data_IF_860997173917
#
_entry.id   IF_860997173917
#
_cell.length_a   1.000
_cell.length_b   1.000
_cell.length_c   1.000
_cell.angle_alpha   90.00
_cell.angle_beta   90.00
_cell.angle_gamma   90.00
#
_symmetry.space_group_name_H-M   'P 1'
#
loop_
_entity.id
_entity.type
_entity.pdbx_description
1 polymer ?
#
# COMPACT_ATOMS: atom_id res chain seq x y z
N UNK A 1 72.25 -27.42 -21.35
CA UNK A 1 72.20 -27.81 -20.32
C UNK A 1 71.95 -26.42 -19.24
N UNK A 2 70.70 -27.08 -18.52
CA UNK A 2 70.44 -25.58 -17.66
C UNK A 2 70.06 -25.87 -16.42
N UNK A 3 70.97 -25.10 -15.28
CA UNK A 3 70.36 -25.16 -13.90
C UNK A 3 70.35 -23.87 -13.53
N UNK A 4 69.07 -24.52 -12.92
CA UNK A 4 67.85 -22.97 -11.62
C UNK A 4 68.90 -22.48 -10.33
N UNK A 5 68.46 -21.23 -9.84
CA UNK A 5 68.36 -20.66 -8.87
C UNK A 5 67.69 -19.73 -8.66
N UNK A 6 67.03 -19.35 -7.70
CA UNK A 6 65.77 -19.24 -6.71
C UNK A 6 64.88 -18.41 -6.98
N UNK A 7 63.33 -18.62 -6.32
CA UNK A 7 62.37 -17.87 -5.99
C UNK A 7 62.32 -16.43 -5.07
N UNK A 8 61.74 -15.56 -5.35
CA UNK A 8 61.43 -14.79 -4.39
C UNK A 8 59.56 -14.33 -4.68
N UNK A 9 58.48 -14.99 -3.52
CA UNK A 9 57.43 -14.61 -3.68
C UNK A 9 57.00 -13.43 -2.69
N UNK A 10 55.90 -12.23 -3.89
CA UNK A 10 56.15 -11.48 -3.11
C UNK A 10 54.27 -11.39 -3.45
N UNK A 11 53.17 -11.50 -2.21
CA UNK A 11 51.90 -11.18 -2.18
C UNK A 11 52.11 -9.90 -1.73
N UNK A 12 51.46 -9.11 -2.58
CA UNK A 12 51.30 -7.88 -1.72
C UNK A 12 48.85 -8.31 -1.72
N UNK A 13 48.69 -7.48 -0.53
CA UNK A 13 47.07 -7.14 -0.11
C UNK A 13 46.59 -6.67 -0.97
N UNK A 14 45.55 -6.69 -0.98
CA UNK A 14 44.00 -6.20 -1.02
C UNK A 14 43.74 -5.42 -0.48
N UNK A 15 43.48 -4.28 -0.74
CA UNK A 15 43.07 -2.98 0.31
C UNK A 15 41.81 -2.53 -0.49
N UNK A 16 40.82 -2.91 0.53
CA UNK A 16 39.16 -3.03 0.75
C UNK A 16 38.79 -1.49 -0.12
N UNK A 17 37.46 -1.54 -0.69
CA UNK A 17 36.75 -0.30 -0.55
C UNK A 17 36.61 0.73 0.04
N UNK A 18 36.64 1.96 -0.54
CA UNK A 18 36.33 3.16 -0.02
C UNK A 18 35.05 3.65 -0.25
N UNK A 19 34.26 3.01 0.58
CA UNK A 19 32.66 3.81 -0.01
C UNK A 19 32.49 4.61 0.95
N UNK A 20 31.90 6.04 0.28
CA UNK A 20 32.11 7.25 0.88
C UNK A 20 30.88 6.86 2.41
N UNK A 21 31.20 7.27 2.77
CA UNK A 21 30.19 6.93 4.22
C UNK A 21 28.80 8.03 4.27
N UNK A 22 27.82 7.25 3.76
CA UNK A 22 26.68 7.71 3.80
C UNK A 22 26.04 8.56 5.05
N UNK A 23 25.90 9.44 5.63
CA UNK A 23 25.07 9.93 6.76
C UNK A 23 23.98 9.81 6.99
N UNK A 24 23.24 9.24 7.82
CA UNK A 24 22.36 8.85 8.28
C UNK A 24 21.27 9.54 7.74
N UNK A 25 20.21 9.43 6.87
CA UNK A 25 19.56 9.58 6.07
C UNK A 25 18.24 10.56 7.55
N UNK A 26 18.90 11.42 7.61
CA UNK A 26 17.33 12.59 9.11
C UNK A 26 15.81 12.41 7.75
N UNK A 27 14.96 11.39 8.29
CA UNK A 27 13.67 11.47 7.69
C UNK A 27 12.97 12.43 6.61
N UNK A 28 13.31 11.75 5.56
CA UNK A 28 12.62 12.45 4.08
C UNK A 28 11.35 12.35 4.05
N UNK A 29 10.51 13.73 4.35
CA UNK A 29 8.81 13.52 4.14
C UNK A 29 9.37 12.65 2.68
N UNK A 30 7.70 11.46 2.64
CA UNK A 30 7.67 11.19 1.35
C UNK A 30 7.53 11.75 0.28
N UNK A 31 8.19 11.97 -0.64
CA UNK A 31 8.23 12.52 -2.44
C UNK A 31 6.75 12.54 -2.40
N UNK A 32 6.21 13.77 -3.28
CA UNK A 32 5.12 13.77 -3.95
C UNK A 32 4.72 13.08 -5.41
N UNK A 33 3.85 12.11 -5.14
CA UNK A 33 3.74 11.23 -5.44
C UNK A 33 3.76 9.36 -5.35
N UNK A 34 4.18 9.36 -4.00
CA UNK A 34 3.86 8.40 -3.15
C UNK A 34 2.51 8.04 -3.22
N UNK A 35 1.95 7.58 -3.93
CA UNK A 35 0.14 6.49 -3.80
C UNK A 35 0.68 5.91 -2.70
N UNK A 36 -0.59 6.09 -1.30
CA UNK A 36 -0.85 5.34 -0.33
C UNK A 36 -1.56 4.13 -0.40
N UNK A 37 -0.57 2.98 -0.23
CA UNK A 37 -1.18 1.90 -0.05
C UNK A 37 -2.82 1.62 0.18
N UNK A 38 -3.73 1.20 -0.07
CA UNK A 38 -4.69 0.47 0.49
C UNK A 38 -4.18 -0.34 1.43
N UNK A 39 -5.31 0.10 2.54
CA UNK A 39 -4.41 -1.10 4.08
C UNK A 39 -5.43 -2.43 3.46
N UNK A 40 -5.15 -3.78 3.38
CA UNK A 40 -5.69 -5.41 3.38
C UNK A 40 -6.57 -5.12 4.81
N UNK A 41 -7.74 -5.37 4.83
CA UNK A 41 -8.51 -5.26 6.27
C UNK A 41 -10.05 -5.59 6.01
N UNK A 42 -10.94 -5.82 7.43
CA UNK A 42 -12.33 -5.92 7.49
C UNK A 42 -12.40 -4.58 7.85
N UNK A 43 -14.09 -3.72 7.62
CA UNK A 43 -14.30 -2.35 7.62
C UNK A 43 -15.72 -2.03 8.03
N UNK A 44 -15.76 -1.14 9.07
CA UNK A 44 -17.19 -1.30 8.37
C UNK A 44 -18.04 0.32 9.10
N UNK A 45 -19.07 1.00 8.10
CA UNK A 45 -19.07 2.01 8.75
C UNK A 45 -19.67 2.20 10.50
N UNK A 46 -20.42 1.49 10.72
CA UNK A 46 -20.70 0.92 12.24
C UNK A 46 -20.06 0.30 13.30
N UNK A 47 -18.97 0.84 13.68
CA UNK A 47 -18.19 0.09 14.16
C UNK A 47 -18.86 -1.09 15.11
N UNK A 48 -19.46 -0.53 15.86
CA UNK A 48 -20.40 -2.16 16.98
C UNK A 48 -20.77 -2.86 16.03
N UNK A 49 -20.69 -3.13 14.56
CA UNK A 49 -21.69 -4.24 13.96
C UNK A 49 -19.93 -4.58 13.24
N UNK A 50 -18.73 -4.61 13.26
CA UNK A 50 -17.42 -4.94 13.32
C UNK A 50 -17.66 -6.59 12.97
N UNK A 51 -17.48 -7.56 12.30
CA UNK A 51 -17.87 -8.82 12.47
C UNK A 51 -18.98 -9.22 11.98
N UNK A 52 -20.09 -8.24 12.31
CA UNK A 52 -21.35 -8.99 11.53
C UNK A 52 -21.32 -9.21 10.04
N UNK A 53 -21.91 -10.44 9.67
CA UNK A 53 -22.40 -11.14 8.22
C UNK A 53 -23.13 -10.43 7.64
N UNK A 54 -23.89 -9.24 8.66
CA UNK A 54 -24.78 -8.98 8.39
C UNK A 54 -24.94 -7.55 7.93
N UNK A 55 -24.21 -6.84 8.47
CA UNK A 55 -24.00 -5.17 8.42
C UNK A 55 -23.78 -5.32 6.87
N UNK A 56 -24.79 -3.85 6.87
CA UNK A 56 -25.24 -3.32 5.25
C UNK A 56 -24.40 -2.36 5.18
N UNK A 57 -23.16 -2.15 6.61
CA UNK A 57 -22.23 -1.20 6.03
C UNK A 57 -20.65 -1.45 6.23
N UNK A 58 -20.81 -2.69 5.86
CA UNK A 58 -19.32 -3.19 5.69
C UNK A 58 -18.81 -3.18 4.24
N UNK A 59 -17.32 -3.35 4.95
CA UNK A 59 -16.24 -3.82 3.51
C UNK A 59 -15.26 -4.45 3.68
N UNK A 60 -14.94 -5.31 2.82
CA UNK A 60 -13.19 -6.07 3.10
C UNK A 60 -12.78 -5.43 1.71
N UNK A 61 -11.39 -5.48 2.60
CA UNK A 61 -10.40 -5.38 1.14
C UNK A 61 -9.13 -5.90 1.13
N UNK A 62 -8.90 -6.10 -0.32
CA UNK A 62 -7.82 -7.01 -0.33
C UNK A 62 -6.99 -7.26 -1.77
N UNK A 63 -5.99 -5.94 -1.66
CA UNK A 63 -5.28 -5.58 -2.54
C UNK A 63 -5.79 -4.36 -3.11
N UNK A 64 -6.35 -4.24 -4.54
CA UNK A 64 -7.49 -3.56 -5.34
C UNK A 64 -8.72 -3.68 -5.20
N UNK A 65 -8.88 -5.26 -4.69
CA UNK A 65 -10.48 -5.88 -4.54
C UNK A 65 -11.23 -4.79 -3.73
N UNK A 66 -12.72 -4.61 -3.57
CA UNK A 66 -13.30 -3.74 -2.42
C UNK A 66 -14.67 -4.77 -2.61
N UNK A 67 -15.25 -5.88 -1.62
CA UNK A 67 -16.29 -6.43 -1.19
C UNK A 67 -17.15 -5.76 -0.75
N UNK A 68 -18.14 -5.23 -0.59
CA UNK A 68 -19.28 -3.89 -0.25
C UNK A 68 -20.34 -5.03 -0.13
N UNK A 69 -21.44 -4.66 0.74
CA UNK A 69 -22.37 -5.73 1.06
C UNK A 69 -23.09 -6.34 0.04
N UNK A 70 -23.25 -4.76 -1.02
CA UNK A 70 -24.00 -5.37 -2.01
C UNK A 70 -23.61 -5.76 -3.76
N UNK A 71 -22.06 -5.62 -4.01
CA UNK A 71 -21.58 -5.28 -4.78
C UNK A 71 -19.62 -5.43 -4.35
N UNK A 72 -19.32 -5.83 -5.36
CA UNK A 72 -17.68 -6.16 -5.63
C UNK A 72 -17.49 -5.00 -6.70
N UNK A 73 -15.66 -4.60 -6.20
CA UNK A 73 -15.20 -3.86 -7.28
C UNK A 73 -14.12 -4.14 -7.06
N UNK A 74 -13.39 -3.16 -8.01
CA UNK A 74 -11.68 -3.06 -7.66
C UNK A 74 -11.50 -1.97 -8.63
N UNK A 75 -10.27 -1.34 -7.89
CA UNK A 75 -9.98 0.13 -7.75
C UNK A 75 -9.00 0.02 -8.69
N UNK A 76 -8.92 0.82 -9.35
CA UNK A 76 -8.05 1.20 -10.46
C UNK A 76 -7.72 2.89 -10.52
N UNK A 77 -6.27 2.93 -9.89
CA UNK A 77 -5.69 3.86 -9.81
C UNK A 77 -5.29 4.80 -10.79
N UNK A 78 -5.53 6.09 -10.33
CA UNK A 78 -5.46 7.00 -11.36
C UNK A 78 -4.12 8.52 -11.15
N UNK A 79 -4.03 8.04 -10.10
CA UNK A 79 -2.55 9.11 -8.93
C UNK A 79 -3.07 9.02 -7.64
N UNK A 80 -2.43 10.05 -7.14
CA UNK A 80 -2.62 10.58 -5.63
C UNK A 80 -1.63 11.87 -4.99
N UNK A 81 -2.05 12.12 -3.86
CA UNK A 81 -1.48 12.92 -3.22
C UNK A 81 -0.73 12.47 -2.04
N UNK A 82 -0.10 12.98 -1.25
CA UNK A 82 0.40 12.50 -0.20
C UNK A 82 -0.39 11.92 0.80
N UNK A 83 -0.88 10.96 0.98
CA UNK A 83 -1.64 10.78 2.44
C UNK A 83 -3.37 10.00 2.04
N UNK A 84 -3.09 10.14 0.38
CA UNK A 84 -4.46 9.67 -0.36
C UNK A 84 -4.39 9.09 -1.66
N UNK A 85 -5.11 8.54 -2.07
CA UNK A 85 -5.06 8.13 -3.40
C UNK A 85 -6.25 7.94 -4.17
N UNK A 86 -6.25 8.31 -5.44
CA UNK A 86 -7.43 8.22 -6.47
C UNK A 86 -7.73 7.80 -7.30
N UNK A 87 -8.91 7.27 -7.92
CA UNK A 87 -8.93 6.34 -8.35
C UNK A 87 -11.03 6.08 -9.19
N UNK A 88 -10.77 5.27 -9.60
CA UNK A 88 -12.43 5.06 -9.90
C UNK A 88 -12.52 3.27 -9.43
N UNK A 89 -13.09 3.36 -8.56
CA UNK A 89 -14.28 1.69 -8.20
C UNK A 89 -15.06 1.07 -9.60
N UNK A 90 -14.65 0.02 -10.41
CA UNK A 90 -15.68 -0.44 -10.90
C UNK A 90 -16.07 -1.91 -10.70
N UNK A 91 -17.26 -1.53 -10.47
CA UNK A 91 -18.11 -2.60 -9.66
C UNK A 91 -19.31 -3.28 -10.11
N UNK A 92 -19.34 -4.40 -9.53
CA UNK A 92 -20.66 -5.16 -10.13
C UNK A 92 -21.57 -5.56 -8.97
N UNK A 93 -22.72 -5.18 -8.75
CA UNK A 93 -23.67 -5.25 -7.74
C UNK A 93 -25.27 -5.43 -8.44
N UNK A 94 -26.20 -6.57 -8.13
CA UNK A 94 -27.47 -6.56 -8.27
C UNK A 94 -27.51 -7.17 -10.33
N UNK A 95 -26.45 -7.78 -10.45
CA UNK A 95 -26.47 -8.03 -11.99
C UNK A 95 -25.75 -7.12 -12.87
N UNK A 96 -25.60 -5.68 -12.27
CA UNK A 96 -25.12 -4.43 -13.14
C UNK A 96 -24.04 -4.08 -13.11
N UNK A 97 -23.68 -3.26 -13.68
CA UNK A 97 -21.87 -2.92 -13.62
C UNK A 97 -22.35 -1.00 -13.27
N UNK A 98 -21.36 -0.97 -12.46
CA UNK A 98 -21.24 0.50 -12.44
C UNK A 98 -20.05 1.30 -11.97
N UNK A 99 -20.11 2.53 -12.03
CA UNK A 99 -18.34 2.97 -11.26
C UNK A 99 -18.67 4.52 -10.53
N UNK A 100 -17.51 4.39 -9.32
CA UNK A 100 -17.65 5.43 -8.27
C UNK A 100 -16.04 5.71 -8.27
N UNK A 101 -16.07 7.39 -8.96
CA UNK A 101 -15.07 8.17 -9.01
C UNK A 101 -14.68 8.71 -7.35
N UNK A 102 -13.44 7.84 -6.88
CA UNK A 102 -13.36 8.42 -5.16
C UNK A 102 -12.03 8.65 -5.15
N UNK A 103 -11.82 9.57 -3.64
CA UNK A 103 -10.47 9.38 -2.99
C UNK A 103 -10.66 8.99 -1.64
N UNK A 104 -9.45 8.41 -1.32
CA UNK A 104 -9.43 7.03 -0.31
C UNK A 104 -8.13 7.66 0.86
N UNK A 105 -8.28 8.08 1.56
CA UNK A 105 -7.46 8.33 2.60
C UNK A 105 -7.55 7.04 3.02
N UNK A 106 -5.82 6.27 3.56
CA UNK A 106 -5.99 5.11 4.81
C UNK A 106 -5.16 5.82 5.83
N UNK A 107 -5.88 4.89 6.85
CA UNK A 107 -4.82 5.48 8.48
C UNK A 107 -5.07 3.72 8.63
N UNK A 108 -4.07 3.86 9.99
CA UNK A 108 -4.21 1.92 10.60
C UNK A 108 -4.93 1.39 10.84
N UNK A 109 -5.91 3.12 11.54
CA UNK A 109 -7.21 2.34 12.45
C UNK A 109 -8.70 2.54 11.51
N UNK A 110 -8.45 2.96 9.97
CA UNK A 110 -9.86 2.95 9.26
C UNK A 110 -8.95 3.50 7.45
N UNK A 111 -10.46 3.53 6.90
CA UNK A 111 -10.56 4.06 5.57
C UNK A 111 -11.78 4.79 5.62
N UNK A 112 -10.75 6.40 5.08
CA UNK A 112 -11.89 7.28 4.66
C UNK A 112 -12.09 7.29 2.86
N UNK A 113 -13.06 7.45 2.64
CA UNK A 113 -13.94 7.21 1.46
C UNK A 113 -14.63 8.72 0.97
N UNK A 114 -13.75 9.17 0.35
CA UNK A 114 -14.77 10.75 -0.35
C UNK A 114 -15.52 10.36 -1.70
N UNK A 115 -15.87 10.71 -2.24
CA UNK A 115 -17.36 10.52 -3.28
C UNK A 115 -18.47 11.03 -3.51
N UNK A 116 -18.22 11.97 -4.50
CA UNK A 116 -19.81 12.44 -4.88
C UNK A 116 -20.02 13.90 -3.56
N UNK A 117 -18.94 14.60 -2.99
CA UNK A 117 -19.06 15.31 -2.22
C UNK A 117 -19.39 14.90 -0.72
N UNK A 118 -19.63 13.33 -0.65
CA UNK A 118 -19.47 12.54 0.77
C UNK A 118 -18.47 11.76 1.15
N UNK A 119 -18.52 12.05 2.79
CA UNK A 119 -17.48 11.24 3.25
C UNK A 119 -17.96 10.28 3.97
N UNK A 120 -17.83 9.08 3.52
CA UNK A 120 -17.42 7.94 4.22
C UNK A 120 -16.18 7.41 5.21
N UNK A 121 -16.51 7.49 6.38
CA UNK A 121 -15.12 7.06 7.41
C UNK A 121 -15.38 5.56 8.17
N UNK A 122 -15.05 5.06 7.17
CA UNK A 122 -14.65 3.45 8.21
C UNK A 122 -14.16 3.01 8.84
N UNK A 123 -14.17 2.65 10.37
CA UNK A 123 -13.80 1.75 10.92
C UNK A 123 -13.01 0.81 10.68
N UNK A 124 -11.78 0.39 10.90
CA UNK A 124 -11.18 -0.95 10.65
C UNK A 124 -11.60 -1.53 11.68
N UNK A 125 -12.28 -2.68 11.55
CA UNK A 125 -12.28 -4.19 12.43
C UNK A 125 -11.23 -4.49 12.89
N UNK A 126 -11.20 -5.34 13.84
CA UNK A 126 -10.17 -5.96 14.65
C UNK A 126 -10.05 -7.11 14.18
N UNK A 127 -8.95 -7.92 14.11
CA UNK A 127 -8.58 -8.77 12.95
C UNK A 127 -9.29 -10.53 14.29
N UNK A 128 -10.00 -10.80 13.11
CA UNK A 128 -10.36 -12.53 13.78
C UNK A 128 -9.44 -13.29 14.37
#
# INVERSE_FOLDING_TARGET
MKTSGPALILSVFAIAACVPDAAPDSGSDPAPGDTVPVIDGRYDLDAAQCGDANSQTRMAVQGDGFDFYESSCTFGRRGGQSGASEGVLICMGEGRRFTRDIRLESRADGLTIHENGTVLAYDRCPAA
#
